data_IF_333202952955
#
_entry.id   IF_333202952955
#
_cell.length_a   1.000
_cell.length_b   1.000
_cell.length_c   1.000
_cell.angle_alpha   90.00
_cell.angle_beta   90.00
_cell.angle_gamma   90.00
#
_symmetry.space_group_name_H-M   'P 1'
#
loop_
_entity.id
_entity.type
_entity.pdbx_description
1 polymer ?
#
# COMPACT_ATOMS: atom_id res chain seq x y z
N UNK A 1 9.74 -1.82 -11.61
CA UNK A 1 9.60 -0.43 -12.00
C UNK A 1 8.70 0.56 -11.82
N UNK A 2 7.44 -0.04 -12.78
CA UNK A 2 6.04 1.17 -12.84
C UNK A 2 5.67 1.72 -11.78
N UNK A 3 5.64 0.52 -10.36
CA UNK A 3 4.84 1.52 -9.46
C UNK A 3 5.46 2.57 -8.92
N UNK A 4 7.02 2.68 -9.00
CA UNK A 4 7.47 3.59 -8.30
C UNK A 4 7.24 4.92 -9.02
N UNK A 5 7.73 4.74 -10.65
CA UNK A 5 7.18 5.96 -11.24
C UNK A 5 5.88 6.38 -10.89
N UNK A 6 4.81 5.38 -11.07
CA UNK A 6 3.71 6.06 -11.06
C UNK A 6 3.18 6.58 -9.41
N UNK A 7 3.58 5.86 -8.52
CA UNK A 7 3.99 7.12 -7.09
C UNK A 7 4.10 8.35 -7.52
N UNK A 8 5.35 8.72 -7.58
CA UNK A 8 6.00 9.37 -8.24
C UNK A 8 5.37 10.46 -8.91
N UNK A 9 4.57 10.45 -10.20
CA UNK A 9 3.91 11.05 -11.06
C UNK A 9 3.04 11.56 -10.81
N UNK A 10 2.18 10.69 -9.35
CA UNK A 10 0.63 10.87 -9.02
C UNK A 10 1.13 12.20 -7.76
N UNK A 11 2.36 12.18 -7.15
CA UNK A 11 2.65 13.19 -6.39
C UNK A 11 2.33 14.91 -6.37
N UNK A 12 1.24 15.43 -5.91
CA UNK A 12 0.81 16.55 -5.69
C UNK A 12 -0.81 16.20 -6.72
N UNK A 13 -1.04 15.48 -7.30
CA UNK A 13 -2.28 15.20 -8.04
C UNK A 13 -3.79 15.22 -7.05
N UNK A 14 -3.64 14.80 -5.50
CA UNK A 14 -4.71 14.33 -4.29
C UNK A 14 -3.96 14.18 -3.12
N UNK A 15 -4.53 14.69 -2.22
CA UNK A 15 -4.40 14.80 -0.95
C UNK A 15 -3.92 13.19 -0.24
N UNK A 16 -4.83 12.13 -0.66
CA UNK A 16 -4.77 10.64 -0.14
C UNK A 16 -4.57 9.88 -1.61
N UNK A 17 -3.93 8.62 -1.49
CA UNK A 17 -4.18 7.98 -2.54
C UNK A 17 -3.89 5.98 -1.89
N UNK A 18 -5.04 5.53 -2.98
CA UNK A 18 -5.07 4.19 -2.69
C UNK A 18 -4.44 3.13 -3.64
N UNK A 19 -3.57 2.37 -3.26
CA UNK A 19 -2.28 1.59 -3.78
C UNK A 19 -3.23 0.64 -3.96
N UNK A 20 -3.56 0.10 -5.30
CA UNK A 20 -4.24 -1.22 -5.32
C UNK A 20 -3.08 -2.60 -6.60
N UNK A 21 -3.35 -3.73 -6.77
CA UNK A 21 -3.16 -4.36 -7.67
C UNK A 21 -4.03 -4.71 -8.34
N UNK A 22 -3.80 -4.90 -9.85
CA UNK A 22 -4.40 -5.59 -10.82
C UNK A 22 -5.47 -6.55 -10.92
N UNK A 23 -5.49 -7.47 -9.96
CA UNK A 23 -6.02 -8.96 -10.10
C UNK A 23 -6.80 -8.76 -8.54
N UNK A 24 -7.94 -7.71 -7.96
CA UNK A 24 -8.08 -7.44 -6.38
C UNK A 24 -9.98 -7.64 -7.05
N UNK A 25 -10.87 -8.46 -6.05
CA UNK A 25 -12.28 -7.89 -5.91
C UNK A 25 -11.90 -7.36 -4.76
N UNK A 26 -13.30 -6.33 -5.17
CA UNK A 26 -13.78 -5.92 -3.93
C UNK A 26 -15.00 -6.32 -3.22
N UNK A 27 -15.63 -5.58 -2.07
CA UNK A 27 -17.15 -6.22 -1.06
C UNK A 27 -17.70 -4.56 -2.09
N UNK A 28 -18.99 -4.84 -1.80
CA UNK A 28 -19.75 -4.18 -2.63
C UNK A 28 -19.96 -2.86 -1.87
N UNK A 29 -19.49 -2.71 -0.67
CA UNK A 29 -19.20 -1.58 0.16
C UNK A 29 -18.12 -0.87 0.27
N UNK A 30 -17.48 -0.71 -0.47
CA UNK A 30 -15.63 -0.85 -0.32
C UNK A 30 -15.40 0.67 -0.20
N UNK A 31 -16.00 1.87 -0.83
CA UNK A 31 -15.67 2.99 -0.65
C UNK A 31 -16.26 3.37 0.78
N UNK A 32 -17.90 2.79 1.36
CA UNK A 32 -18.24 3.09 2.71
C UNK A 32 -16.88 3.00 4.05
N UNK A 33 -16.67 1.69 3.36
CA UNK A 33 -15.63 1.03 4.31
C UNK A 33 -14.64 1.83 4.70
N UNK A 34 -14.09 2.66 3.41
CA UNK A 34 -12.74 3.17 3.18
C UNK A 34 -13.04 4.83 4.09
N UNK A 35 -14.12 5.38 3.90
CA UNK A 35 -14.92 6.48 4.23
C UNK A 35 -14.73 6.68 6.07
N UNK A 36 -15.79 5.46 5.89
CA UNK A 36 -15.63 5.50 7.71
C UNK A 36 -14.12 5.01 8.27
N UNK A 37 -13.54 4.61 7.86
CA UNK A 37 -11.96 4.28 7.99
C UNK A 37 -11.13 5.48 8.60
N UNK A 38 -11.52 6.09 7.37
CA UNK A 38 -10.40 7.61 7.35
C UNK A 38 -11.63 8.37 8.39
N UNK A 39 -12.46 8.71 8.80
CA UNK A 39 -13.27 9.39 9.27
C UNK A 39 -12.76 9.11 11.35
N UNK A 40 -12.50 7.61 11.26
CA UNK A 40 -12.10 6.55 12.53
C UNK A 40 -10.65 7.47 12.64
N UNK A 41 -9.91 7.99 12.08
CA UNK A 41 -8.45 7.91 12.07
C UNK A 41 -7.98 9.05 11.79
N UNK A 42 -9.67 10.31 11.48
CA UNK A 42 -8.93 11.83 10.88
C UNK A 42 -7.88 12.66 11.95
N UNK A 43 -7.96 12.11 12.99
CA UNK A 43 -7.34 13.12 14.25
C UNK A 43 -5.73 12.21 14.42
N UNK A 44 -5.30 11.04 14.01
CA UNK A 44 -4.38 10.22 14.29
C UNK A 44 -3.39 10.56 12.97
N UNK A 45 -1.62 10.33 13.60
CA UNK A 45 -0.84 10.40 12.80
C UNK A 45 -0.70 8.94 12.23
N UNK A 46 -1.27 8.56 11.57
CA UNK A 46 -1.03 7.50 10.89
C UNK A 46 0.23 7.43 9.49
N UNK A 47 0.84 6.56 9.49
CA UNK A 47 1.62 6.78 8.05
C UNK A 47 1.17 6.22 6.58
N UNK A 48 0.12 4.84 7.57
CA UNK A 48 -0.72 3.81 6.16
C UNK A 48 -1.83 3.42 7.03
N UNK A 49 -3.12 3.38 6.01
CA UNK A 49 -3.87 2.09 6.64
C UNK A 49 -3.89 0.98 5.75
N UNK A 50 -4.62 -0.11 6.26
CA UNK A 50 -4.32 -1.05 5.69
C UNK A 50 -5.81 -1.57 5.77
N UNK A 51 -6.35 -2.11 4.09
CA UNK A 51 -7.69 -2.26 3.52
C UNK A 51 -7.65 -4.30 3.20
N UNK A 52 -6.49 -4.40 2.97
CA UNK A 52 -6.37 -6.16 3.05
C UNK A 52 -5.27 -6.31 4.06
N UNK A 53 -5.65 -7.75 4.46
CA UNK A 53 -4.22 -8.69 5.34
C UNK A 53 -2.44 -8.41 4.67
N UNK A 54 -2.69 -8.25 2.76
CA UNK A 54 -1.46 -8.74 2.29
C UNK A 54 -0.74 -7.42 2.59
N UNK A 55 0.98 -7.61 2.43
CA UNK A 55 2.00 -6.63 2.61
C UNK A 55 2.35 -5.83 1.42
N UNK A 56 1.69 -5.90 0.82
CA UNK A 56 1.86 -5.20 -0.76
C UNK A 56 0.40 -4.33 -1.55
N UNK A 57 -0.20 -4.73 -1.38
CA UNK A 57 -1.63 -3.52 -1.73
C UNK A 57 -2.71 -3.32 -0.84
N UNK A 58 -3.67 -2.80 -0.88
CA UNK A 58 -4.95 -2.34 -0.18
C UNK A 58 -4.45 -1.37 0.31
N UNK A 59 -3.10 -0.56 0.25
CA UNK A 59 -2.84 0.54 1.31
C UNK A 59 -3.35 1.91 0.94
N UNK A 60 -3.40 2.79 1.89
CA UNK A 60 -4.21 3.86 1.94
C UNK A 60 -2.75 5.08 2.26
N UNK A 61 -2.49 6.14 2.16
CA UNK A 61 -1.75 7.18 1.98
C UNK A 61 -2.23 8.45 1.68
N UNK A 62 -1.41 9.38 2.70
CA UNK A 62 -1.31 10.68 2.93
C UNK A 62 -0.38 10.89 1.00
N UNK A 63 -0.60 12.15 0.27
CA UNK A 63 0.72 12.34 -0.28
C UNK A 63 2.08 12.35 0.41
N UNK A 64 2.32 13.15 1.02
CA UNK A 64 3.66 13.21 1.70
C UNK A 64 4.38 12.05 1.82
N UNK A 65 3.36 10.85 2.57
CA UNK A 65 3.76 9.56 2.45
C UNK A 65 3.88 8.52 1.60
N UNK A 66 3.40 8.60 0.69
CA UNK A 66 3.74 7.93 -1.07
C UNK A 66 4.78 8.77 -1.42
N UNK A 67 5.06 10.12 -1.44
CA UNK A 67 6.20 10.41 -2.48
C UNK A 67 7.24 9.94 -1.42
N UNK A 68 7.14 10.03 -0.03
CA UNK A 68 8.51 9.42 1.01
C UNK A 68 8.66 8.35 0.29
N UNK A 69 7.83 6.90 1.00
CA UNK A 69 7.91 5.73 0.11
C UNK A 69 8.33 5.97 -1.00
N UNK A 70 7.94 6.68 -1.88
CA UNK A 70 8.36 6.18 -3.45
C UNK A 70 9.80 6.79 -3.71
N UNK A 71 10.58 7.57 -2.80
CA UNK A 71 11.77 7.73 -2.87
C UNK A 71 12.73 6.48 -1.76
N UNK A 72 12.21 5.94 -0.84
CA UNK A 72 12.91 5.21 -0.45
C UNK A 72 12.89 3.90 -1.26
N UNK A 73 11.42 3.51 -2.07
CA UNK A 73 11.76 2.37 -2.94
C UNK A 73 13.12 2.85 -4.09
N UNK A 74 12.99 4.12 -4.57
CA UNK A 74 13.48 4.34 -5.55
C UNK A 74 15.89 4.16 -4.77
N UNK A 75 15.67 4.29 -4.14
CA UNK A 75 16.87 4.88 -3.78
C UNK A 75 17.39 2.66 -3.65
N UNK A 76 16.18 1.98 -2.95
CA UNK A 76 17.00 0.58 -3.19
C UNK A 76 16.26 -0.39 -3.70
N UNK A 77 15.95 0.27 -4.93
CA UNK A 77 15.29 -0.62 -5.91
C UNK A 77 16.07 -1.83 -6.42
N UNK A 78 16.95 -2.03 -6.31
CA UNK A 78 18.58 -3.30 -6.41
C UNK A 78 18.57 -4.04 -5.28
N UNK A 79 17.68 -3.49 -4.43
CA UNK A 79 18.47 -3.97 -3.25
C UNK A 79 17.45 -5.36 -2.37
N UNK A 80 16.42 -5.38 -2.89
CA UNK A 80 14.96 -5.94 -2.46
C UNK A 80 13.85 -5.71 -3.15
N UNK A 81 13.04 -7.19 -3.33
CA UNK A 81 12.01 -7.34 -4.07
C UNK A 81 11.08 -5.81 -2.83
N UNK A 82 9.69 -5.28 -4.31
CA UNK A 82 9.31 -3.69 -3.78
C UNK A 82 8.42 -3.97 -2.79
N UNK A 83 7.90 -5.14 -2.44
CA UNK A 83 6.74 -5.72 -1.49
C UNK A 83 7.57 -5.64 -0.02
N UNK A 84 8.69 -6.58 -0.04
CA UNK A 84 9.77 -6.31 0.95
C UNK A 84 10.19 -4.88 1.12
N UNK A 85 10.73 -3.96 0.50
CA UNK A 85 11.07 -2.73 0.88
C UNK A 85 10.06 -1.82 1.11
N UNK A 86 8.55 -2.00 0.96
CA UNK A 86 7.67 -1.10 1.60
C UNK A 86 7.71 -1.85 3.15
N UNK A 87 7.73 -3.65 3.24
CA UNK A 87 7.39 -3.55 4.46
C UNK A 87 8.56 -3.11 5.56
N UNK A 88 9.76 -2.74 4.82
CA UNK A 88 10.89 -2.39 5.89
C UNK A 88 11.21 -1.05 5.85
N UNK A 89 10.02 -0.38 5.16
CA UNK A 89 9.76 0.86 5.07
C UNK A 89 9.01 1.27 6.63
N UNK A 90 7.47 0.81 6.80
CA UNK A 90 6.91 0.58 7.22
C UNK A 90 7.09 0.35 8.78
N UNK A 91 7.94 -0.74 8.96
CA UNK A 91 8.68 -1.25 10.11
C UNK A 91 9.56 -0.40 10.82
N UNK A 92 10.12 0.50 9.72
CA UNK A 92 11.32 1.77 10.04
C UNK A 92 10.11 2.78 10.59
N UNK A 93 9.53 3.05 10.09
CA UNK A 93 8.69 4.50 10.66
C UNK A 93 7.40 3.93 11.80
N UNK A 94 7.31 2.70 12.41
CA UNK A 94 6.79 2.39 13.09
C UNK A 94 6.68 0.95 13.42
N UNK A 95 7.77 0.90 14.38
CA UNK A 95 8.48 -0.33 14.60
C UNK A 95 6.99 -1.11 15.51
N UNK A 96 6.14 -0.54 16.40
CA UNK A 96 5.21 -0.67 17.05
C UNK A 96 4.20 -1.27 16.25
N UNK A 97 4.34 -1.81 15.07
CA UNK A 97 3.53 -2.30 13.61
C UNK A 97 2.12 -1.88 13.49
N UNK A 98 0.92 -0.79 14.47
CA UNK A 98 -0.09 -0.39 14.24
C UNK A 98 -0.66 0.50 12.72
N UNK A 99 -0.28 -0.16 12.38
CA UNK A 99 -0.66 0.12 10.55
C UNK A 99 -2.02 -0.23 10.89
N UNK A 100 -2.53 0.67 10.95
CA UNK A 100 -4.30 0.53 11.28
C UNK A 100 -4.81 -0.04 10.42
N UNK A 101 -5.26 -1.54 10.93
CA UNK A 101 -5.89 -2.46 10.18
C UNK A 101 -7.78 -1.97 9.81
N UNK A 102 -7.86 -1.53 8.59
CA UNK A 102 -9.43 -1.16 8.69
C UNK A 102 -10.61 -2.11 8.31
N UNK A 103 -10.35 -3.50 7.62
CA UNK A 103 -10.90 -4.47 7.32
C UNK A 103 -10.18 -4.80 5.85
N UNK A 104 -10.54 -6.54 5.54
CA UNK A 104 -10.44 -6.83 4.50
C UNK A 104 -11.12 -6.38 3.08
N UNK A 105 -11.07 -5.61 2.97
CA UNK A 105 -12.34 -4.91 1.40
C UNK A 105 -11.62 -5.00 0.11
N UNK A 106 -10.19 -5.70 0.02
CA UNK A 106 -9.70 -5.32 -1.03
C UNK A 106 -9.09 -7.60 -0.71
N UNK A 107 -9.87 -8.36 -2.00
CA UNK A 107 -8.95 -9.68 -1.53
C UNK A 107 -8.53 -10.53 -2.99
N UNK A 108 -7.44 -10.45 -3.23
CA UNK A 108 -6.85 -11.12 -4.29
C UNK A 108 -7.75 -12.23 -5.23
N UNK A 109 -7.63 -12.06 -6.34
CA UNK A 109 -8.50 -13.48 -6.80
C UNK A 109 -7.59 -14.12 -8.23
N UNK A 110 -6.16 -13.94 -7.78
CA UNK A 110 -5.44 -14.68 -8.68
C UNK A 110 -4.86 -16.31 -8.45
N UNK A 111 -4.90 -16.90 -9.19
CA UNK A 111 -4.78 -18.58 -8.58
C UNK A 111 -3.24 -18.63 -9.25
N UNK A 112 -2.10 -17.71 -9.80
CA UNK A 112 -1.24 -17.89 -10.10
C UNK A 112 -0.55 -16.08 -9.79
N UNK A 113 0.82 -16.38 -9.25
CA UNK A 113 1.74 -15.82 -8.69
C UNK A 113 2.23 -15.67 -10.02
N UNK A 114 2.82 -14.26 -10.37
CA UNK A 114 3.72 -13.98 -11.11
C UNK A 114 5.36 -14.28 -11.08
N UNK A 115 5.38 -15.78 -10.14
CA UNK A 115 6.81 -16.03 -9.66
C UNK A 115 7.03 -17.71 -10.26
N UNK A 116 5.89 -17.67 -10.99
CA UNK A 116 6.01 -19.43 -11.75
C UNK A 116 7.10 -19.55 -12.78
N UNK A 117 8.01 -18.19 -12.88
CA UNK A 117 9.28 -18.53 -13.51
C UNK A 117 11.16 -18.45 -13.34
N UNK A 118 11.44 -19.35 -12.02
CA UNK A 118 12.33 -19.30 -11.49
C UNK A 118 12.94 -20.24 -10.64
N UNK A 119 13.09 -21.48 -11.66
CA UNK A 119 13.46 -22.53 -11.29
C UNK A 119 13.70 -23.82 -12.81
N UNK A 120 14.44 -23.40 -13.43
CA UNK A 120 14.61 -24.77 -14.12
C UNK A 120 16.42 -25.02 -13.99
#
# INVERSE_FOLDING_TARGET
MDFVFLMQYCSGLAENFLVLEDDLKTDGNFLSAIKNCLNLHKGLDWVHLRFSIWMSFGKFYRESALTNLARYLRMLYFESPWDLLVDKYHKRLRPDDMAYYCGQVFKHIGNHSSSRNTES
#
